data_IF_148627270144
#
_entry.id   IF_148627270144
#
_cell.length_a   1.000
_cell.length_b   1.000
_cell.length_c   1.000
_cell.angle_alpha   90.00
_cell.angle_beta   90.00
_cell.angle_gamma   90.00
#
_symmetry.space_group_name_H-M   'P 1'
#
loop_
_entity.id
_entity.type
_entity.pdbx_description
1 polymer ?
#
# COMPACT_ATOMS: atom_id res chain seq x y z
N UNK A 1 3.70 40.74 -6.00
CA UNK A 1 3.24 38.83 -5.46
C UNK A 1 4.65 38.90 -6.58
N UNK A 2 5.76 38.16 -5.66
CA UNK A 2 7.15 38.04 -6.14
C UNK A 2 7.03 36.94 -7.58
N UNK A 3 7.32 36.98 -8.60
CA UNK A 3 7.91 35.62 -9.71
C UNK A 3 7.83 34.56 -9.18
N UNK A 4 8.92 34.83 -7.90
CA UNK A 4 9.34 33.12 -7.34
C UNK A 4 8.00 33.03 -6.63
N UNK A 5 7.36 33.27 -5.66
CA UNK A 5 6.07 32.84 -5.24
C UNK A 5 4.95 32.54 -6.12
N UNK A 6 5.00 32.88 -7.27
CA UNK A 6 3.87 32.52 -8.27
C UNK A 6 4.52 31.70 -9.23
N UNK A 7 6.16 31.48 -9.34
CA UNK A 7 6.88 30.30 -9.92
C UNK A 7 6.47 28.83 -8.53
N UNK A 8 6.79 29.27 -7.19
CA UNK A 8 7.00 27.99 -6.32
C UNK A 8 5.23 27.94 -6.30
N UNK A 9 4.17 28.55 -6.45
CA UNK A 9 2.54 28.35 -6.21
C UNK A 9 2.30 27.46 -7.61
N UNK A 10 2.98 27.27 -8.96
CA UNK A 10 3.09 26.82 -9.64
C UNK A 10 3.43 25.38 -10.03
N UNK A 11 5.02 25.56 -9.27
CA UNK A 11 5.35 24.24 -8.63
C UNK A 11 4.91 23.40 -8.05
N UNK A 12 3.74 24.18 -7.26
CA UNK A 12 3.50 23.36 -5.91
C UNK A 12 2.10 22.56 -6.38
N UNK A 13 1.32 22.94 -7.56
CA UNK A 13 0.21 22.43 -8.10
C UNK A 13 0.43 21.52 -9.53
N UNK A 14 1.98 21.09 -9.80
CA UNK A 14 1.79 20.31 -10.90
C UNK A 14 1.70 18.83 -9.67
N UNK A 15 1.65 17.80 -11.16
CA UNK A 15 0.75 16.66 -10.66
C UNK A 15 1.93 15.77 -10.32
N UNK A 16 2.92 16.00 -11.01
CA UNK A 16 4.39 15.49 -10.65
C UNK A 16 4.48 15.28 -9.21
N UNK A 17 4.91 16.61 -8.70
CA UNK A 17 4.84 17.22 -7.37
C UNK A 17 3.87 16.74 -6.65
N UNK A 18 3.14 16.58 -6.45
CA UNK A 18 1.60 15.61 -5.93
C UNK A 18 1.94 14.30 -5.88
N UNK A 19 2.23 13.61 -6.57
CA UNK A 19 2.13 12.43 -7.01
C UNK A 19 3.63 11.61 -5.89
N UNK A 20 5.08 12.74 -6.10
CA UNK A 20 5.71 12.45 -5.08
C UNK A 20 5.53 12.57 -3.70
N UNK A 21 4.55 13.59 -3.52
CA UNK A 21 4.54 13.84 -2.13
C UNK A 21 3.27 12.15 -1.80
N UNK A 22 2.44 11.62 -2.41
CA UNK A 22 2.01 11.00 -2.01
C UNK A 22 2.73 9.78 -1.61
N UNK A 23 3.57 9.22 -2.32
CA UNK A 23 4.64 8.21 -2.71
C UNK A 23 5.63 8.63 -1.38
N UNK A 24 5.95 9.64 -1.26
CA UNK A 24 7.14 9.88 -0.25
C UNK A 24 6.35 9.34 1.50
N UNK A 25 5.31 9.27 1.81
CA UNK A 25 4.05 8.90 2.41
C UNK A 25 4.04 7.05 2.49
N UNK A 26 3.80 6.80 1.12
CA UNK A 26 4.02 5.10 0.94
C UNK A 26 5.52 4.76 1.47
N UNK A 27 6.66 5.67 0.88
CA UNK A 27 8.02 5.42 1.22
C UNK A 27 8.68 5.17 2.68
N UNK A 28 7.74 6.27 3.71
CA UNK A 28 8.07 6.46 4.94
C UNK A 28 7.26 4.82 5.52
N UNK A 29 6.42 4.71 5.29
CA UNK A 29 5.77 3.72 5.89
C UNK A 29 6.45 2.23 5.84
N UNK A 30 7.11 2.10 4.45
CA UNK A 30 7.54 1.00 4.02
C UNK A 30 9.13 0.89 5.20
N UNK A 31 9.59 2.08 4.73
CA UNK A 31 10.93 2.01 5.54
C UNK A 31 10.77 1.79 6.95
N UNK A 32 9.63 2.52 7.80
CA UNK A 32 9.46 1.90 8.81
C UNK A 32 9.65 0.23 9.13
N UNK A 33 8.17 -0.17 8.28
CA UNK A 33 8.07 -1.42 8.38
C UNK A 33 9.57 -2.59 7.68
N UNK A 34 10.47 -2.09 7.35
CA UNK A 34 11.61 -2.26 7.01
C UNK A 34 12.02 -2.72 5.53
N UNK A 35 11.24 -2.09 5.01
CA UNK A 35 11.03 -2.66 3.43
C UNK A 35 11.06 -1.15 2.26
N UNK A 36 11.98 -0.68 2.38
CA UNK A 36 11.68 1.32 1.26
C UNK A 36 12.33 0.16 0.07
N UNK A 37 11.58 -0.41 -0.62
CA UNK A 37 11.82 -1.11 -2.05
C UNK A 37 11.79 0.09 -3.15
N UNK A 38 11.20 1.35 -3.02
CA UNK A 38 11.49 2.29 -3.88
C UNK A 38 13.09 2.96 -4.14
N UNK A 39 13.52 2.83 -2.81
CA UNK A 39 14.36 3.84 -2.64
C UNK A 39 15.72 2.52 -3.61
N UNK A 40 16.45 3.33 -4.46
CA UNK A 40 17.48 2.63 -5.79
C UNK A 40 18.22 2.08 -5.05
N UNK A 41 18.66 2.81 -3.83
CA UNK A 41 20.13 2.23 -2.82
C UNK A 41 19.28 1.04 -1.64
N UNK A 42 17.97 0.86 -1.76
CA UNK A 42 17.84 -0.22 -0.85
C UNK A 42 18.34 -1.68 -0.92
N UNK A 43 19.35 -1.95 0.17
CA UNK A 43 19.21 -3.70 0.38
C UNK A 43 18.52 -3.84 1.48
N UNK A 44 18.58 -5.28 1.69
CA UNK A 44 18.14 -5.76 3.21
C UNK A 44 18.62 -5.49 4.50
N UNK A 45 18.08 -4.59 4.47
CA UNK A 45 18.28 -4.30 6.35
C UNK A 45 18.65 -4.47 7.39
N UNK A 46 19.36 -4.79 8.29
CA UNK A 46 18.88 -5.76 9.87
C UNK A 46 17.71 -5.37 10.69
N UNK A 47 16.72 -4.07 10.13
CA UNK A 47 15.62 -3.76 10.20
C UNK A 47 14.63 -4.91 9.83
N UNK A 48 14.83 -5.43 8.40
CA UNK A 48 14.32 -6.53 7.46
C UNK A 48 14.29 -7.67 7.69
N UNK A 49 15.35 -7.98 8.09
CA UNK A 49 15.41 -9.27 9.35
C UNK A 49 14.85 -9.33 10.77
N UNK A 50 14.84 -8.29 11.30
CA UNK A 50 14.22 -8.52 12.65
C UNK A 50 12.63 -8.45 12.27
N UNK A 51 12.52 -7.79 11.59
CA UNK A 51 10.65 -7.69 11.71
C UNK A 51 10.56 -9.34 10.42
N UNK A 52 10.87 -9.87 9.77
CA UNK A 52 10.67 -10.64 9.42
C UNK A 52 10.96 -12.13 10.69
N UNK A 53 11.97 -11.98 11.44
CA UNK A 53 12.30 -12.64 13.01
C UNK A 53 10.20 -12.54 13.60
N UNK A 54 10.60 -11.46 13.86
CA UNK A 54 9.07 -11.26 14.59
C UNK A 54 7.63 -11.59 13.77
N UNK A 55 7.84 -11.39 12.54
CA UNK A 55 6.39 -12.26 11.91
C UNK A 55 6.85 -13.71 11.84
N UNK A 56 7.72 -14.12 12.06
CA UNK A 56 8.11 -16.14 11.89
C UNK A 56 7.62 -16.80 13.63
N UNK A 57 8.06 -15.60 14.54
CA UNK A 57 7.66 -15.32 15.82
C UNK A 57 6.65 -15.78 16.33
N UNK A 58 5.47 -14.75 15.73
CA UNK A 58 4.21 -14.31 15.47
C UNK A 58 3.49 -15.80 14.84
N UNK A 59 4.11 -16.11 14.17
CA UNK A 59 2.90 -17.56 13.29
C UNK A 59 3.67 -18.68 14.12
N UNK A 60 4.64 -18.77 14.84
CA UNK A 60 5.02 -20.32 15.41
C UNK A 60 4.22 -19.73 16.86
N UNK A 61 3.59 -18.64 17.55
CA UNK A 61 3.26 -18.26 18.56
C UNK A 61 1.48 -19.11 18.10
N UNK A 62 1.62 -18.22 17.17
CA UNK A 62 -0.19 -18.57 16.73
C UNK A 62 -0.34 -20.43 16.36
N UNK A 63 0.38 -21.01 15.65
CA UNK A 63 0.62 -22.13 15.37
C UNK A 63 0.15 -23.05 16.87
N UNK A 64 0.73 -22.83 17.82
CA UNK A 64 1.29 -23.58 18.96
C UNK A 64 -0.60 -23.02 19.71
N UNK A 65 -1.22 -21.94 19.55
CA UNK A 65 -2.48 -21.34 19.75
C UNK A 65 -3.46 -22.38 19.07
N UNK A 66 -3.45 -22.60 18.08
CA UNK A 66 -4.00 -23.31 17.25
C UNK A 66 -3.87 -24.70 17.63
N UNK A 67 -3.02 -25.44 18.25
CA UNK A 67 -2.92 -27.08 18.78
C UNK A 67 -3.23 -26.94 19.98
N UNK A 68 -3.26 -25.99 21.05
CA UNK A 68 -3.72 -26.11 22.26
C UNK A 68 -5.05 -26.09 22.57
N UNK A 69 -5.92 -25.10 21.14
CA UNK A 69 -7.47 -25.00 21.27
C UNK A 69 -7.72 -26.05 21.13
N UNK A 70 -7.21 -26.80 19.90
CA UNK A 70 -7.48 -28.16 19.39
C UNK A 70 -7.65 -29.13 20.42
N UNK A 71 -6.44 -29.64 20.81
CA UNK A 71 -6.22 -30.51 21.98
C UNK A 71 -6.65 -30.56 23.41
N UNK A 72 -6.45 -29.40 24.13
CA UNK A 72 -6.30 -28.83 25.57
C UNK A 72 -8.24 -28.81 25.80
N UNK A 73 -8.44 -27.19 24.79
CA UNK A 73 -10.15 -27.32 24.48
C UNK A 73 -11.23 -27.54 23.74
N UNK A 74 -10.44 -28.61 22.98
CA UNK A 74 -11.77 -28.62 21.90
C UNK A 74 -12.59 -27.99 21.42
N UNK A 75 -12.07 -26.57 21.10
CA UNK A 75 -13.18 -25.73 20.96
C UNK A 75 -12.58 -24.95 19.17
N UNK A 76 -13.46 -25.80 18.38
CA UNK A 76 -13.17 -25.16 17.25
C UNK A 76 -12.73 -23.68 16.94
N UNK A 77 -13.79 -23.27 17.82
CA UNK A 77 -14.03 -21.09 17.50
C UNK A 77 -12.38 -21.02 17.50
N UNK A 78 -11.67 -21.34 18.22
CA UNK A 78 -10.43 -21.02 18.60
C UNK A 78 -9.31 -21.39 17.35
N UNK A 79 -9.45 -22.34 16.35
CA UNK A 79 -8.92 -22.70 15.47
C UNK A 79 -9.61 -22.12 14.29
N UNK A 80 -11.05 -21.41 13.93
CA UNK A 80 -11.24 -20.60 13.01
C UNK A 80 -10.67 -19.27 13.61
N UNK A 81 -10.50 -18.63 14.63
CA UNK A 81 -9.86 -17.48 14.69
C UNK A 81 -8.21 -17.34 14.49
N UNK A 82 -7.77 -18.16 14.99
CA UNK A 82 -6.44 -17.64 14.42
C UNK A 82 -6.23 -18.38 13.04
N UNK A 83 -6.52 -19.57 12.30
CA UNK A 83 -6.79 -19.39 10.67
C UNK A 83 -7.06 -18.03 9.97
N UNK A 84 -8.35 -16.87 10.96
CA UNK A 84 -8.74 -15.78 9.81
C UNK A 84 -7.74 -14.59 10.78
N UNK A 85 -7.25 -14.71 11.87
CA UNK A 85 -6.30 -13.66 11.50
C UNK A 85 -4.35 -13.98 11.20
N UNK A 86 -4.28 -15.47 11.60
CA UNK A 86 -2.88 -15.86 11.28
C UNK A 86 -2.78 -16.39 9.66
N UNK A 87 -3.75 -17.13 9.17
CA UNK A 87 -3.29 -17.13 8.23
C UNK A 87 -4.18 -16.25 6.80
N UNK A 88 -5.26 -15.35 7.49
CA UNK A 88 -5.68 -14.25 6.51
C UNK A 88 -5.22 -13.13 6.44
N UNK A 89 -4.41 -11.93 7.84
CA UNK A 89 -3.97 -11.54 7.84
C UNK A 89 -2.61 -11.30 7.54
N UNK A 90 -2.38 -12.06 8.50
CA UNK A 90 -0.02 -12.13 8.80
C UNK A 90 0.01 -12.94 8.31
N UNK A 91 0.01 -13.85 7.44
CA UNK A 91 0.26 -14.75 6.34
C UNK A 91 0.19 -13.97 4.79
N UNK A 92 -0.70 -12.98 4.52
CA UNK A 92 -1.06 -12.16 3.74
C UNK A 92 0.45 -10.72 3.67
N UNK A 93 0.40 -10.54 4.84
CA UNK A 93 1.19 -9.29 4.84
C UNK A 93 2.90 -9.81 4.91
N UNK A 94 2.86 -11.13 5.55
CA UNK A 94 4.42 -11.70 5.20
C UNK A 94 4.60 -11.98 3.47
N UNK A 95 3.64 -12.22 2.72
CA UNK A 95 3.56 -12.67 1.41
C UNK A 95 3.61 -11.28 0.46
N UNK A 96 3.28 -10.20 1.24
CA UNK A 96 3.50 -8.78 0.30
C UNK A 96 5.16 -8.31 0.90
N UNK A 97 5.30 -8.79 1.65
CA UNK A 97 6.72 -7.96 2.40
C UNK A 97 7.51 -8.90 1.49
N UNK A 98 7.56 -10.37 1.55
CA UNK A 98 8.24 -11.37 0.51
C UNK A 98 8.70 -11.01 -1.00
N UNK A 99 7.51 -10.62 -1.54
CA UNK A 99 7.08 -10.57 -3.09
C UNK A 99 7.71 -9.13 -3.04
N UNK A 100 7.25 -7.68 -2.34
CA UNK A 100 7.99 -6.42 -2.52
C UNK A 100 9.85 -6.47 -2.83
N UNK A 101 10.13 -7.34 -1.28
CA UNK A 101 11.71 -7.63 -1.83
C UNK A 101 12.45 -8.17 -3.05
N UNK A 102 11.44 -9.23 -3.14
CA UNK A 102 11.96 -9.92 -4.66
C UNK A 102 11.45 -9.45 -6.30
N UNK A 103 10.62 -8.85 -5.85
CA UNK A 103 10.74 -7.88 -7.24
C UNK A 103 10.91 -6.13 -7.04
N UNK A 104 11.47 -6.17 -5.76
CA UNK A 104 11.83 -4.46 -5.62
C UNK A 104 12.19 -3.90 -7.12
N UNK A 105 12.87 -4.46 -8.47
CA UNK A 105 13.34 -3.98 -9.25
C UNK A 105 12.42 -3.76 -10.21
N UNK A 106 10.99 -4.24 -10.52
CA UNK A 106 9.57 -4.20 -11.06
C UNK A 106 9.46 -2.94 -10.40
N UNK A 107 9.22 -3.08 -9.21
CA UNK A 107 8.67 -1.71 -8.30
C UNK A 107 9.30 -0.40 -8.39
N UNK A 108 10.34 -0.41 -8.76
CA UNK A 108 11.18 0.93 -8.88
C UNK A 108 11.31 1.21 -10.41
N UNK A 109 11.60 0.04 -11.15
CA UNK A 109 10.98 0.16 -12.39
C UNK A 109 9.71 1.21 -12.82
N UNK A 110 8.22 0.15 -12.35
CA UNK A 110 6.92 1.05 -12.81
C UNK A 110 6.67 2.43 -12.30
N UNK A 111 7.72 2.75 -10.96
CA UNK A 111 7.68 3.92 -10.26
C UNK A 111 7.82 4.90 -11.13
N UNK A 112 9.52 4.37 -11.35
CA UNK A 112 9.92 5.78 -12.57
C UNK A 112 9.66 5.71 -13.85
N UNK A 113 9.02 4.71 -14.26
CA UNK A 113 8.18 4.96 -15.33
C UNK A 113 6.97 5.80 -15.48
N UNK A 114 6.16 5.52 -14.23
CA UNK A 114 5.29 6.29 -14.01
C UNK A 114 5.87 8.12 -13.66
N UNK A 115 6.79 8.20 -13.11
CA UNK A 115 7.53 9.66 -12.62
C UNK A 115 7.72 9.81 -14.07
N UNK A 116 8.27 9.60 -14.96
CA UNK A 116 8.81 9.79 -16.49
C UNK A 116 7.38 10.71 -17.24
N UNK A 117 6.18 9.39 -17.17
CA UNK A 117 5.41 10.29 -17.50
C UNK A 117 4.40 11.16 -17.11
N UNK A 118 4.73 11.20 -15.82
CA UNK A 118 4.29 12.82 -15.15
C UNK A 118 4.77 13.89 -15.77
N UNK A 119 5.86 13.70 -15.86
CA UNK A 119 6.61 15.13 -15.82
C UNK A 119 6.70 15.19 -17.55
N UNK A 120 6.98 14.53 -18.60
CA UNK A 120 6.17 14.68 -20.10
C UNK A 120 5.37 15.01 -20.63
N UNK A 121 4.05 14.78 -19.59
CA UNK A 121 2.61 15.34 -20.37
C UNK A 121 2.06 16.31 -19.38
N UNK A 122 2.91 16.50 -18.14
CA UNK A 122 2.38 17.52 -17.55
C UNK A 122 2.83 18.79 -18.67
N UNK A 123 3.53 18.69 -19.24
CA UNK A 123 3.80 19.98 -20.08
C UNK A 123 3.42 20.03 -21.56
N UNK A 124 2.37 19.33 -21.74
CA UNK A 124 2.22 19.30 -23.35
C UNK A 124 0.69 20.10 -23.39
N UNK A 125 0.01 19.39 -23.10
CA UNK A 125 -1.57 20.43 -22.74
C UNK A 125 -2.84 20.12 -21.93
N UNK A 126 -3.58 20.90 -21.44
CA UNK A 126 -3.82 21.43 -20.60
C UNK A 126 -5.38 20.12 -19.80
N UNK A 127 -5.34 19.14 -21.25
CA UNK A 127 -6.36 17.93 -21.12
C UNK A 127 -5.07 16.69 -20.21
N UNK A 128 -3.85 16.53 -20.90
CA UNK A 128 -3.51 15.98 -20.02
C UNK A 128 -2.84 15.83 -18.74
N UNK A 129 -2.57 17.34 -18.51
CA UNK A 129 -2.47 17.61 -17.03
C UNK A 129 -3.48 17.57 -16.31
N UNK A 130 -5.27 17.76 -16.79
CA UNK A 130 -6.13 17.31 -15.85
C UNK A 130 -6.54 15.95 -15.53
N UNK A 131 -6.24 14.81 -16.70
CA UNK A 131 -6.07 13.41 -16.28
C UNK A 131 -5.03 12.87 -15.44
N UNK A 132 -3.86 13.66 -15.14
CA UNK A 132 -2.82 13.42 -14.50
C UNK A 132 -3.67 13.60 -13.31
N UNK A 133 -4.08 15.45 -12.84
CA UNK A 133 -4.37 15.41 -11.76
C UNK A 133 -5.36 14.51 -11.36
N UNK A 134 -6.39 13.72 -12.20
CA UNK A 134 -7.36 13.00 -11.46
C UNK A 134 -7.00 11.81 -11.02
N UNK A 135 -5.59 11.11 -11.66
CA UNK A 135 -4.95 9.93 -11.03
C UNK A 135 -4.71 10.08 -9.61
N UNK A 136 -3.78 11.53 -9.36
CA UNK A 136 -3.33 11.60 -8.18
C UNK A 136 -4.03 11.63 -7.20
N UNK A 137 -5.46 11.89 -7.30
CA UNK A 137 -6.76 12.14 -6.57
C UNK A 137 -7.12 10.81 -6.52
N UNK A 138 -7.42 9.66 -7.57
CA UNK A 138 -7.74 8.53 -7.12
C UNK A 138 -6.90 7.61 -6.65
N UNK A 139 -5.45 7.88 -6.50
CA UNK A 139 -4.41 7.71 -6.01
C UNK A 139 -4.57 7.80 -4.53
N UNK A 140 -4.77 9.12 -4.08
CA UNK A 140 -5.00 9.71 -2.45
C UNK A 140 -6.26 9.21 -1.92
N UNK A 141 -7.31 9.09 -2.99
CA UNK A 141 -8.49 8.72 -1.82
C UNK A 141 -8.68 7.04 -1.99
N UNK A 142 -7.45 6.15 -2.73
CA UNK A 142 -7.24 4.35 -1.92
C UNK A 142 -6.44 4.77 -0.96
N UNK A 143 -5.35 5.63 -1.05
CA UNK A 143 -4.65 5.74 0.32
C UNK A 143 -5.19 5.62 1.50
N UNK A 144 -6.05 6.73 1.50
CA UNK A 144 -6.93 7.40 2.42
C UNK A 144 -8.37 5.84 2.84
N UNK A 145 -8.60 5.48 2.11
CA UNK A 145 -9.82 4.24 2.01
C UNK A 145 -9.09 3.29 2.90
N UNK A 146 -8.03 3.06 2.32
CA UNK A 146 -7.23 2.13 3.01
C UNK A 146 -6.83 2.00 4.52
N UNK A 147 -6.63 3.28 4.60
CA UNK A 147 -5.92 3.67 6.18
C UNK A 147 -7.46 3.95 7.05
N UNK A 148 -8.64 4.36 6.09
CA UNK A 148 -9.10 4.48 7.25
C UNK A 148 -9.82 2.78 7.75
N UNK A 149 -10.05 2.37 6.41
CA UNK A 149 -10.67 0.52 6.84
C UNK A 149 -9.74 0.04 7.56
N UNK A 150 -8.37 -0.02 7.54
CA UNK A 150 -7.07 -0.14 8.68
C UNK A 150 -7.49 -0.15 10.01
N UNK A 151 -7.61 1.22 10.23
CA UNK A 151 -7.77 2.30 11.62
C UNK A 151 -9.31 1.43 11.96
N UNK A 152 -10.30 1.15 10.95
CA UNK A 152 -11.55 0.85 11.57
C UNK A 152 -11.77 -0.81 12.38
N UNK A 153 -10.74 -1.40 11.67
CA UNK A 153 -10.72 -2.61 11.54
C UNK A 153 -9.70 -3.29 13.13
N UNK A 154 -8.21 -2.39 13.19
CA UNK A 154 -7.94 -2.52 14.55
C UNK A 154 -8.64 -2.07 15.68
N UNK A 155 -9.09 -0.43 15.48
CA UNK A 155 -10.22 -0.17 16.79
C UNK A 155 -10.85 -1.30 16.93
N UNK A 156 -11.91 -1.54 16.04
CA UNK A 156 -13.02 -2.20 15.99
C UNK A 156 -12.56 -3.68 16.44
N UNK A 157 -11.43 -4.43 16.38
CA UNK A 157 -10.90 -5.89 17.13
C UNK A 157 -10.31 -5.49 18.28
N UNK A 158 -10.35 -3.77 19.35
CA UNK A 158 -9.79 -3.49 19.90
C UNK A 158 -10.73 -3.34 21.18
N UNK A 159 -11.53 -2.59 20.48
CA UNK A 159 -12.78 -2.11 21.20
C UNK A 159 -13.54 -3.59 21.64
N UNK A 160 -13.61 -3.97 20.62
CA UNK A 160 -14.54 -5.55 20.71
C UNK A 160 -14.14 -6.73 22.11
N UNK A 161 -13.26 -6.57 21.75
CA UNK A 161 -11.91 -7.59 22.69
C UNK A 161 -12.36 -6.73 24.35
N UNK A 162 -12.30 -5.36 24.38
CA UNK A 162 -12.50 -4.90 25.56
C UNK A 162 -13.71 -4.85 26.20
N UNK A 163 -14.77 -4.66 25.23
CA UNK A 163 -16.15 -4.65 25.93
C UNK A 163 -16.81 -5.85 26.07
N UNK A 164 -16.08 -7.04 25.54
CA UNK A 164 -16.31 -8.39 25.96
C UNK A 164 -15.89 -8.54 27.46
N UNK A 165 -14.59 -8.68 27.58
CA UNK A 165 -13.98 -8.67 28.76
C UNK A 165 -14.73 -7.58 30.29
N UNK A 166 -15.04 -6.62 29.63
CA UNK A 166 -15.65 -5.63 30.72
C UNK A 166 -17.15 -5.70 31.13
N UNK A 167 -18.12 -6.34 29.94
CA UNK A 167 -19.50 -7.13 30.03
C UNK A 167 -19.41 -8.49 31.16
N UNK A 168 -18.81 -9.03 30.48
CA UNK A 168 -18.84 -10.82 30.79
C UNK A 168 -17.68 -11.19 31.92
N UNK A 169 -16.99 -10.02 32.35
CA UNK A 169 -16.00 -9.95 33.37
C UNK A 169 -15.24 -11.16 33.19
N UNK A 170 -14.72 -11.73 31.99
CA UNK A 170 -13.97 -12.98 31.12
C UNK A 170 -13.10 -12.31 31.13
N UNK A 171 -11.70 -13.04 30.93
CA UNK A 171 -10.27 -12.60 30.98
C UNK A 171 -9.78 -13.10 29.19
N UNK A 172 -10.82 -12.68 28.33
CA UNK A 172 -10.65 -13.62 27.32
C UNK A 172 -9.75 -12.26 26.70
N UNK A 173 -8.59 -13.10 26.00
CA UNK A 173 -7.53 -12.48 25.18
C UNK A 173 -7.94 -11.77 23.78
N UNK A 174 -7.30 -10.98 23.07
CA UNK A 174 -7.92 -10.08 21.63
C UNK A 174 -7.52 -11.15 20.52
N UNK A 175 -6.35 -11.65 20.73
CA UNK A 175 -6.00 -13.14 20.00
C UNK A 175 -5.86 -14.29 20.91
N UNK A 176 -6.25 -15.49 20.53
CA UNK A 176 -6.28 -16.59 21.87
C UNK A 176 -4.27 -16.95 22.03
N UNK A 177 -3.71 -15.66 21.65
CA UNK A 177 -2.40 -16.21 21.87
C UNK A 177 -1.60 -15.66 23.56
N UNK A 178 -1.66 -16.79 24.01
CA UNK A 178 -1.05 -16.85 25.15
C UNK A 178 0.77 -16.76 24.58
N UNK A 179 0.98 -15.79 25.74
CA UNK A 179 1.95 -15.00 26.15
C UNK A 179 3.13 -16.56 26.57
N UNK A 180 4.23 -17.14 25.98
CA UNK A 180 5.01 -17.85 26.80
C UNK A 180 5.72 -17.25 28.26
N UNK A 181 5.08 -17.85 29.04
CA UNK A 181 5.72 -16.90 30.68
C UNK A 181 5.15 -16.62 31.19
N UNK A 182 3.56 -16.01 30.90
CA UNK A 182 2.73 -15.19 31.31
C UNK A 182 1.35 -15.94 32.01
N UNK A 183 1.29 -15.78 33.03
CA UNK A 183 -0.48 -16.72 32.97
C UNK A 183 -1.19 -15.40 33.16
N UNK A 184 -2.29 -16.03 32.22
CA UNK A 184 -3.23 -14.76 31.65
C UNK A 184 -4.09 -14.55 32.99
N UNK A 185 -4.27 -15.79 33.66
CA UNK A 185 -5.07 -16.28 35.00
C UNK A 185 -4.74 -14.74 36.36
N UNK A 186 -3.78 -14.31 36.32
CA UNK A 186 -3.38 -13.39 36.87
C UNK A 186 -3.61 -11.75 36.65
N UNK A 187 -4.93 -10.83 37.22
CA UNK A 187 -5.08 -9.78 37.00
C UNK A 187 -4.07 -8.72 36.20
N UNK A 188 -2.61 -8.73 36.51
CA UNK A 188 -1.59 -8.17 35.91
C UNK A 188 -0.82 -8.87 34.58
N UNK A 189 -0.90 -10.00 34.53
CA UNK A 189 -0.71 -10.95 33.70
C UNK A 189 -1.64 -10.58 32.40
N UNK A 190 -2.95 -10.50 32.65
CA UNK A 190 -3.93 -10.23 31.69
C UNK A 190 -3.60 -9.00 31.24
N UNK A 191 -3.45 -8.41 31.68
CA UNK A 191 -3.12 -6.77 31.26
C UNK A 191 -2.11 -6.45 30.48
N UNK A 192 -0.99 -7.05 30.83
CA UNK A 192 0.31 -7.35 30.27
C UNK A 192 -0.28 -7.88 28.97
N UNK A 193 -0.53 -8.73 29.07
CA UNK A 193 -0.56 -9.88 27.66
C UNK A 193 -1.68 -8.81 26.74
N UNK A 194 -2.63 -8.17 27.08
CA UNK A 194 -3.39 -7.46 26.45
C UNK A 194 -2.94 -6.41 25.27
N UNK A 195 -1.49 -5.69 26.32
CA UNK A 195 -0.75 -4.81 25.74
C UNK A 195 -0.11 -5.06 24.68
N UNK A 196 0.52 -6.02 25.25
CA UNK A 196 1.44 -6.57 23.81
C UNK A 196 0.62 -7.39 22.91
N UNK A 197 -0.25 -7.67 22.97
CA UNK A 197 -1.05 -8.07 21.77
C UNK A 197 -1.49 -6.99 21.10
N UNK A 198 -2.28 -5.93 21.41
CA UNK A 198 -2.58 -4.51 20.83
C UNK A 198 -1.32 -3.87 20.30
N UNK A 199 0.05 -4.11 20.80
CA UNK A 199 0.72 -3.51 20.44
C UNK A 199 1.46 -4.39 19.15
N UNK A 200 1.12 -5.59 19.12
CA UNK A 200 1.46 -6.70 17.85
C UNK A 200 0.14 -6.36 16.77
N UNK A 201 -1.24 -5.96 16.95
CA UNK A 201 -2.01 -5.81 16.24
C UNK A 201 -1.34 -4.52 15.32
N UNK A 202 -1.59 -3.34 16.05
CA UNK A 202 -1.13 -1.76 15.58
C UNK A 202 -0.16 -1.95 14.79
N UNK A 203 1.23 -2.86 15.30
CA UNK A 203 2.63 -3.17 13.78
C UNK A 203 2.03 -4.16 12.90
N UNK A 204 1.38 -5.03 12.88
CA UNK A 204 1.02 -5.95 11.91
C UNK A 204 0.27 -5.06 10.69
N UNK A 205 -1.29 -4.33 11.57
CA UNK A 205 -2.17 -3.25 10.76
C UNK A 205 -1.34 -2.10 9.97
N UNK A 206 -0.23 -1.95 10.68
CA UNK A 206 0.41 -1.05 10.05
C UNK A 206 1.60 -1.31 8.94
N UNK A 207 1.82 -2.52 9.05
CA UNK A 207 2.79 -3.47 8.20
C UNK A 207 1.67 -3.71 6.99
N UNK A 208 0.73 -4.26 6.88
CA UNK A 208 -0.84 -4.35 6.03
C UNK A 208 -0.51 -2.94 5.29
N UNK A 209 -1.16 -1.92 6.19
CA UNK A 209 -1.66 -0.97 5.46
C UNK A 209 -0.28 -0.11 4.37
N UNK A 210 1.07 -0.89 5.26
CA UNK A 210 2.15 0.09 4.09
C UNK A 210 2.34 -0.93 3.05
N UNK A 211 2.29 -2.14 3.30
CA UNK A 211 2.12 -3.16 1.83
C UNK A 211 1.09 -2.78 0.94
N UNK A 212 -0.26 -2.24 1.06
CA UNK A 212 -1.33 -2.26 0.54
C UNK A 212 -0.82 -0.92 -0.39
N UNK A 213 -0.53 0.02 0.39
CA UNK A 213 0.17 1.17 -0.43
C UNK A 213 1.20 1.05 -1.43
N UNK A 214 2.03 0.63 -1.16
CA UNK A 214 2.93 0.16 -2.15
C UNK A 214 2.20 -0.72 -3.09
N UNK A 215 1.71 -1.36 -3.23
CA UNK A 215 0.89 -2.18 -4.52
C UNK A 215 0.07 -1.42 -5.05
N UNK A 216 -0.43 -0.43 -4.60
CA UNK A 216 -1.62 0.59 -4.66
C UNK A 216 -1.49 1.34 -6.11
N UNK A 217 0.18 1.66 -5.46
CA UNK A 217 0.91 3.02 -5.78
C UNK A 217 0.83 2.62 -7.28
N UNK A 218 1.33 1.75 -8.12
CA UNK A 218 1.72 1.52 -9.41
C UNK A 218 0.27 0.94 -9.90
N UNK A 219 -0.70 0.43 -8.88
CA UNK A 219 -1.94 -0.06 -9.89
C UNK A 219 -3.14 1.14 -10.24
N UNK A 220 -2.81 1.93 -9.56
CA UNK A 220 -3.34 3.11 -9.44
C UNK A 220 -3.61 4.05 -10.59
N UNK A 221 -2.21 4.15 -11.48
CA UNK A 221 -1.74 4.66 -12.08
C UNK A 221 -2.19 4.11 -13.74
N UNK A 222 -2.71 2.72 -13.83
CA UNK A 222 -2.98 2.04 -15.39
C UNK A 222 -4.22 3.05 -15.51
N UNK A 223 -5.77 3.25 -15.01
CA UNK A 223 -6.46 4.50 -15.61
C UNK A 223 -6.07 5.69 -15.61
N UNK A 224 -4.87 6.00 -15.47
CA UNK A 224 -4.50 7.46 -15.57
C UNK A 224 -3.85 7.24 -16.89
N UNK A 225 -2.83 6.14 -17.30
CA UNK A 225 -2.06 5.51 -18.65
C UNK A 225 -3.09 5.63 -19.50
N UNK A 226 -4.34 4.61 -19.29
CA UNK A 226 -5.45 4.49 -20.20
C UNK A 226 -5.85 6.35 -20.78
N UNK A 227 -6.04 7.05 -19.99
CA UNK A 227 -6.67 8.12 -20.15
C UNK A 227 -5.63 9.02 -21.22
N UNK A 228 -4.23 9.04 -20.67
CA UNK A 228 -3.32 9.64 -21.48
C UNK A 228 -3.61 9.01 -22.93
N UNK A 229 -3.23 7.88 -23.31
CA UNK A 229 -3.67 7.08 -24.68
C UNK A 229 -4.79 7.59 -25.30
N UNK A 230 -5.99 7.90 -24.51
CA UNK A 230 -7.07 8.63 -24.82
C UNK A 230 -7.28 9.54 -25.68
N UNK A 231 -5.92 10.56 -24.63
CA UNK A 231 -5.76 11.56 -25.26
C UNK A 231 -5.05 11.75 -26.71
N UNK A 232 -3.89 11.03 -26.51
CA UNK A 232 -3.13 10.45 -27.61
C UNK A 232 -3.71 10.31 -28.99
N UNK A 233 -4.80 9.44 -28.98
CA UNK A 233 -5.37 9.34 -30.07
C UNK A 233 -6.78 10.22 -30.55
N UNK A 234 -7.15 11.51 -29.59
CA UNK A 234 -7.91 12.49 -29.90
C UNK A 234 -6.77 13.48 -31.04
N UNK A 235 -5.61 13.69 -30.23
CA UNK A 235 -4.80 14.15 -30.99
C UNK A 235 -4.28 13.81 -32.53
N UNK A 236 -4.40 12.61 -32.65
CA UNK A 236 -4.21 11.54 -34.18
C UNK A 236 -5.70 12.28 -34.87
N UNK A 237 -6.60 11.92 -33.94
CA UNK A 237 -8.03 12.00 -34.91
C UNK A 237 -7.97 13.67 -35.21
N UNK A 238 -7.52 14.79 -34.07
CA UNK A 238 -7.82 16.35 -34.79
C UNK A 238 -6.77 16.68 -35.48
N UNK A 239 -5.59 15.91 -36.04
CA UNK A 239 -4.36 16.37 -36.51
C UNK A 239 -4.70 15.63 -38.20
N UNK A 240 -5.45 14.78 -38.18
CA UNK A 240 -6.75 13.81 -39.38
C UNK A 240 -8.07 14.72 -40.06
N UNK A 241 -8.51 15.12 -38.89
CA UNK A 241 -9.57 16.13 -39.29
C UNK A 241 -9.55 17.68 -39.70
N UNK A 242 -8.01 18.12 -39.38
CA UNK A 242 -7.86 19.51 -39.88
C UNK A 242 -7.20 19.85 -41.14
N UNK A 243 -7.28 20.72 -41.85
CA UNK A 243 -6.65 20.96 -43.23
C UNK A 243 -5.47 20.55 -43.34
N UNK A 244 -4.73 20.31 -42.48
CA UNK A 244 -3.34 19.27 -42.48
C UNK A 244 -3.39 18.11 -43.15
N UNK A 245 -4.00 17.99 -44.04
CA UNK A 245 -3.43 16.72 -44.75
C UNK A 245 -2.54 16.50 -45.74
N UNK A 246 -1.55 17.35 -45.51
CA UNK A 246 -0.25 17.38 -46.52
C UNK A 246 0.70 16.91 -45.61
N UNK A 247 0.68 16.72 -44.04
CA UNK A 247 1.31 16.24 -43.50
C UNK A 247 1.46 14.63 -43.04
N UNK A 248 1.49 13.97 -43.73
CA UNK A 248 1.08 12.45 -43.38
C UNK A 248 2.62 12.00 -42.51
N UNK A 249 3.54 12.52 -42.51
CA UNK A 249 4.65 12.00 -41.70
C UNK A 249 4.13 12.59 -40.38
N UNK A 250 3.74 14.02 -40.13
CA UNK A 250 3.20 13.96 -38.54
C UNK A 250 2.13 13.25 -38.28
N UNK A 251 0.98 12.64 -39.05
CA UNK A 251 0.11 11.71 -38.12
C UNK A 251 0.52 10.29 -38.41
N UNK A 252 1.73 10.23 -39.01
CA UNK A 252 2.55 8.58 -38.42
C UNK A 252 3.08 8.81 -37.92
N UNK A 253 4.01 9.75 -37.45
CA UNK A 253 4.76 9.98 -36.47
C UNK A 253 4.20 9.91 -34.57
N UNK A 254 3.26 10.57 -34.57
CA UNK A 254 1.80 10.71 -33.49
C UNK A 254 1.36 8.85 -32.78
N UNK A 255 1.36 8.11 -34.57
CA UNK A 255 0.60 7.20 -34.58
C UNK A 255 2.18 6.01 -34.01
N UNK A 256 2.92 6.58 -34.91
CA UNK A 256 4.27 5.45 -33.91
C UNK A 256 4.34 5.84 -32.40
N UNK A 257 4.22 7.03 -31.94
CA UNK A 257 4.42 7.05 -30.55
C UNK A 257 3.16 7.01 -29.56
N UNK A 258 1.85 7.11 -30.33
CA UNK A 258 0.90 6.03 -29.51
C UNK A 258 1.23 4.65 -29.27
N UNK A 259 1.18 3.42 -30.22
CA UNK A 259 1.82 2.76 -30.48
C UNK A 259 3.13 2.29 -29.65
N UNK A 260 4.09 2.84 -29.84
CA UNK A 260 5.17 2.80 -28.70
C UNK A 260 4.87 3.05 -27.27
N UNK A 261 4.15 4.20 -27.17
CA UNK A 261 3.45 4.26 -25.80
C UNK A 261 3.06 3.07 -24.83
N UNK A 262 1.94 1.89 -26.04
CA UNK A 262 1.05 1.40 -25.55
C UNK A 262 2.27 0.00 -25.68
N UNK A 263 2.89 -0.29 -25.95
CA UNK A 263 4.66 -1.58 -26.27
C UNK A 263 4.99 -1.36 -25.21
N UNK A 264 5.15 -0.38 -24.51
CA UNK A 264 5.91 0.40 -23.03
C UNK A 264 4.99 -0.18 -21.83
N UNK A 265 3.95 -0.62 -22.08
CA UNK A 265 3.22 -1.57 -21.11
C UNK A 265 2.89 -2.36 -21.00
N UNK A 266 2.80 -3.43 -22.08
CA UNK A 266 2.90 -4.66 -22.55
C UNK A 266 3.93 -5.45 -22.16
#
# INVERSE_FOLDING_TARGET
MNLEDSRNANKLHRPSNRLRKIVRITRICSYICGADVFDPNYCVNIRTYFVLAVINFSILLLSYTMYSGWVEEGDWAIVLQVLTIGGGTLLQGYCKLINSIRQKDKFRFLLTEVYSIFEEYELKSCDYARHLKKGCHLLSYFMKLCAVINVMMICGLILVAAAINVIFQKRDLIVYGDVIGIDPSTTSGFYVTFMVQACFLLVGGFGLYAGDMAFFTPISQVPTLKEILRCKFKDINAAMEGDELQDSRHVSELLKDAVQFHQKYL
#
